data_IF_306595348598
#
_entry.id   IF_306595348598
#
_cell.length_a   1.000
_cell.length_b   1.000
_cell.length_c   1.000
_cell.angle_alpha   90.00
_cell.angle_beta   90.00
_cell.angle_gamma   90.00
#
_symmetry.space_group_name_H-M   'P 1'
#
loop_
_entity.id
_entity.type
_entity.pdbx_description
1 polymer ?
#
# COMPACT_ATOMS: atom_id res chain seq x y z
N UNK A 1 -12.94 -0.09 -9.77
CA UNK A 1 -11.59 0.06 -8.79
C UNK A 1 -11.05 -0.88 -9.49
N UNK A 2 -9.95 -0.81 -10.63
CA UNK A 2 -8.71 -2.08 -11.05
C UNK A 2 -7.84 -2.09 -9.87
N UNK A 3 -7.56 -3.25 -8.92
CA UNK A 3 -6.54 -3.63 -8.18
C UNK A 3 -5.32 -3.46 -8.74
N UNK A 4 -4.61 -2.39 -7.39
CA UNK A 4 -3.20 -1.66 -8.06
C UNK A 4 -2.07 -2.66 -7.56
N UNK A 5 -1.09 -3.30 -8.31
CA UNK A 5 -0.20 -4.16 -7.82
C UNK A 5 1.41 -4.00 -7.90
N UNK A 6 1.92 -3.82 -7.33
CA UNK A 6 3.30 -3.87 -7.41
C UNK A 6 3.92 -5.47 -7.38
N UNK A 7 4.50 -5.59 -8.37
CA UNK A 7 5.30 -6.75 -8.99
C UNK A 7 6.18 -7.03 -8.52
N UNK A 8 6.30 -7.55 -6.79
CA UNK A 8 7.10 -8.09 -6.44
C UNK A 8 8.74 -8.58 -6.82
N UNK A 9 8.50 -9.76 -7.73
CA UNK A 9 9.12 -10.23 -8.72
C UNK A 9 9.64 -9.43 -9.86
N UNK A 10 9.32 -8.71 -10.04
CA UNK A 10 9.96 -7.70 -11.09
C UNK A 10 10.60 -6.00 -10.40
N UNK A 11 10.49 -6.15 -9.05
CA UNK A 11 10.97 -4.76 -8.22
C UNK A 11 10.20 -3.45 -8.52
N UNK A 12 9.20 -3.63 -9.44
CA UNK A 12 8.18 -2.63 -11.12
C UNK A 12 6.89 -2.35 -10.20
N UNK A 13 6.68 -1.25 -9.69
CA UNK A 13 5.56 -0.67 -9.44
C UNK A 13 4.98 0.00 -10.88
N UNK A 14 3.81 -0.55 -11.15
CA UNK A 14 3.16 -0.69 -12.68
C UNK A 14 2.73 0.43 -12.63
N UNK A 15 3.32 1.91 -12.60
CA UNK A 15 2.81 3.23 -12.49
C UNK A 15 1.96 3.72 -13.76
N UNK A 16 2.05 2.75 -14.63
CA UNK A 16 0.90 2.95 -16.11
C UNK A 16 -0.16 1.91 -15.46
N UNK A 17 0.04 1.62 -14.67
CA UNK A 17 -1.66 0.73 -15.01
C UNK A 17 -2.57 1.45 -13.56
N UNK A 18 -2.65 2.70 -13.14
CA UNK A 18 -2.73 3.69 -11.94
C UNK A 18 -3.46 4.79 -12.80
N UNK A 19 -5.08 3.74 -12.80
CA UNK A 19 -6.50 4.94 -12.88
C UNK A 19 -6.08 5.97 -12.35
N UNK A 20 -5.63 6.93 -13.08
CA UNK A 20 -5.39 7.89 -11.62
C UNK A 20 -6.39 8.92 -12.24
N UNK A 21 -7.33 8.31 -13.71
CA UNK A 21 -8.21 9.84 -14.23
C UNK A 21 -9.58 10.13 -13.02
N UNK A 22 -10.14 9.30 -12.29
CA UNK A 22 -10.68 9.45 -10.87
C UNK A 22 -10.14 10.19 -9.66
N UNK A 23 -8.98 9.90 -9.46
CA UNK A 23 -8.40 10.39 -8.17
C UNK A 23 -7.66 11.75 -8.38
N UNK A 24 -7.80 12.44 -9.55
CA UNK A 24 -7.10 13.43 -10.21
C UNK A 24 -7.73 14.80 -10.03
N UNK A 25 -7.72 15.76 -9.36
CA UNK A 25 -7.58 17.32 -10.30
C UNK A 25 -6.82 17.52 -11.26
N UNK A 26 -6.64 16.85 -12.43
CA UNK A 26 -6.03 16.76 -13.57
C UNK A 26 -5.16 18.22 -13.70
N UNK A 27 -5.81 19.79 -13.59
CA UNK A 27 -5.12 20.34 -14.23
C UNK A 27 -5.69 21.84 -13.39
N UNK A 28 -6.52 21.66 -12.71
CA UNK A 28 -6.88 22.99 -11.76
C UNK A 28 -6.71 23.07 -10.11
N UNK A 29 -6.42 22.16 -9.76
CA UNK A 29 -6.43 22.42 -8.32
C UNK A 29 -4.85 22.78 -7.61
N UNK A 30 -4.82 22.99 -6.26
CA UNK A 30 -4.07 23.00 -5.66
C UNK A 30 -2.59 21.78 -5.83
N UNK A 31 -1.31 22.34 -5.77
CA UNK A 31 -0.56 20.96 -6.04
C UNK A 31 -0.63 20.42 -4.70
N UNK A 32 -0.83 20.81 -3.69
CA UNK A 32 -0.80 19.91 -2.31
C UNK A 32 -1.91 18.95 -2.42
N UNK A 33 -3.36 19.34 -3.27
CA UNK A 33 -4.68 18.04 -3.26
C UNK A 33 -3.78 16.93 -4.70
N UNK A 34 -2.55 17.27 -5.42
CA UNK A 34 -2.51 16.57 -5.93
C UNK A 34 -1.26 15.65 -5.14
N UNK A 35 -0.54 16.24 -4.67
CA UNK A 35 0.36 15.46 -3.72
C UNK A 35 -0.39 14.47 -2.67
N UNK A 36 -1.57 15.12 -2.23
CA UNK A 36 -2.07 13.95 -1.27
C UNK A 36 -2.79 13.29 -1.59
N UNK A 37 -3.19 13.17 -2.65
CA UNK A 37 -3.93 11.99 -3.98
C UNK A 37 -3.05 11.10 -4.55
N UNK A 38 -2.10 11.62 -5.44
CA UNK A 38 -1.37 10.61 -6.62
C UNK A 38 -0.27 10.71 -5.58
N UNK A 39 0.56 11.20 -4.94
CA UNK A 39 1.59 11.46 -4.04
C UNK A 39 1.83 10.17 -3.03
N UNK A 40 0.20 10.10 -2.29
CA UNK A 40 -0.22 8.99 -1.23
C UNK A 40 -0.02 7.77 -2.29
N UNK A 41 -1.07 7.91 -3.15
CA UNK A 41 -0.87 6.72 -4.00
C UNK A 41 0.49 5.71 -4.52
N UNK A 42 1.12 6.75 -4.84
CA UNK A 42 2.90 6.74 -5.67
C UNK A 42 3.37 6.20 -4.37
N UNK A 43 3.18 6.91 -3.21
CA UNK A 43 3.83 6.51 -2.21
C UNK A 43 3.12 4.93 -1.58
N UNK A 44 2.58 4.82 -1.25
CA UNK A 44 2.00 3.26 -0.88
C UNK A 44 2.48 2.49 -2.18
N UNK A 45 2.46 2.23 -3.28
CA UNK A 45 3.41 1.33 -3.85
C UNK A 45 4.64 1.23 -3.81
N UNK A 46 5.19 2.39 -3.53
CA UNK A 46 6.50 2.18 -3.18
C UNK A 46 6.94 1.60 -1.62
N UNK A 47 6.07 2.21 -0.65
CA UNK A 47 6.24 1.14 0.51
C UNK A 47 5.57 -0.66 0.67
N UNK A 48 4.94 -0.70 -0.21
CA UNK A 48 5.14 -2.66 -0.66
C UNK A 48 6.40 -3.06 -1.03
N UNK A 49 7.49 -2.13 -1.52
CA UNK A 49 8.61 -2.60 -1.75
C UNK A 49 9.55 -2.70 -0.43
N UNK A 50 8.70 -2.46 0.65
CA UNK A 50 9.63 -2.37 2.25
C UNK A 50 8.35 -2.86 3.23
N UNK A 51 7.33 -3.56 2.77
CA UNK A 51 6.10 -4.27 3.70
C UNK A 51 6.76 -5.26 4.13
N UNK A 52 6.30 -6.26 5.34
CA UNK A 52 6.33 -7.38 5.70
C UNK A 52 7.14 -8.10 4.35
N UNK A 53 6.30 -8.17 3.56
CA UNK A 53 7.10 -9.58 2.58
C UNK A 53 7.86 -8.74 1.59
N UNK A 54 8.05 -7.10 0.77
CA UNK A 54 8.50 -6.81 0.13
C UNK A 54 9.81 -6.81 0.71
N UNK A 55 10.71 -6.25 1.98
CA UNK A 55 11.57 -6.00 2.28
C UNK A 55 12.07 -7.40 2.32
N UNK A 56 11.86 -8.84 1.78
CA UNK A 56 12.96 -10.01 1.36
C UNK A 56 13.31 -10.16 -0.05
N UNK A 57 12.70 -9.19 -0.97
CA UNK A 57 13.14 -8.47 -2.03
C UNK A 57 14.37 -7.70 -2.02
N UNK A 58 15.34 -7.27 -3.40
CA UNK A 58 16.31 -6.99 -3.51
C UNK A 58 16.07 -6.39 -4.48
N UNK A 59 17.04 -5.07 -4.79
CA UNK A 59 16.74 -4.65 -5.95
C UNK A 59 16.32 -5.30 -7.22
N UNK A 60 16.87 -6.17 -7.46
CA UNK A 60 16.72 -7.18 -8.73
C UNK A 60 15.47 -7.81 -8.58
N UNK A 61 14.50 -7.90 -7.32
CA UNK A 61 13.26 -8.42 -7.24
C UNK A 61 13.75 -10.04 -6.70
N UNK A 62 14.96 -10.23 -6.35
CA UNK A 62 15.19 -11.35 -6.31
C UNK A 62 15.07 -11.71 -4.52
N UNK A 63 14.94 -13.06 -3.71
CA UNK A 63 14.34 -13.47 -2.70
C UNK A 63 15.98 -13.04 -1.73
N UNK A 64 16.34 -12.24 -1.20
CA UNK A 64 17.73 -12.37 0.18
C UNK A 64 17.25 -11.48 0.80
N UNK A 65 18.15 -11.99 2.19
CA UNK A 65 17.99 -10.92 3.31
C UNK A 65 19.11 -10.45 3.27
N UNK A 66 18.68 -9.27 2.76
CA UNK A 66 19.79 -7.98 2.90
C UNK A 66 19.96 -6.88 3.59
N UNK A 67 18.77 -6.89 4.83
CA UNK A 67 18.74 -6.30 5.81
C UNK A 67 19.94 -7.10 7.03
N UNK A 68 20.58 -6.57 7.78
CA UNK A 68 21.20 -6.91 8.88
C UNK A 68 20.08 -6.63 10.26
N UNK A 69 20.49 -7.83 10.96
CA UNK A 69 19.50 -8.54 12.36
C UNK A 69 18.92 -7.67 12.95
N UNK A 70 19.98 -6.23 13.13
CA UNK A 70 19.11 -4.96 14.11
C UNK A 70 18.06 -4.66 13.33
N UNK A 71 18.24 -3.89 12.45
CA UNK A 71 17.08 -3.33 11.57
C UNK A 71 15.94 -4.25 11.35
N UNK A 72 15.80 -5.96 10.85
CA UNK A 72 14.85 -6.82 10.71
C UNK A 72 14.42 -7.05 12.53
N UNK A 73 14.73 -6.74 12.95
CA UNK A 73 14.22 -6.61 14.52
C UNK A 73 13.71 -5.75 15.17
N UNK A 74 13.96 -4.22 14.65
CA UNK A 74 13.62 -3.02 14.86
C UNK A 74 11.84 -2.99 13.69
N UNK A 75 12.65 -3.23 12.30
CA UNK A 75 11.44 -3.51 12.02
C UNK A 75 9.96 -4.07 12.27
N UNK A 76 9.95 -5.41 12.89
CA UNK A 76 9.23 -6.28 13.67
C UNK A 76 8.40 -5.65 14.46
N UNK A 77 9.34 -5.07 15.76
CA UNK A 77 9.03 -4.27 16.74
C UNK A 77 7.74 -3.20 16.10
N UNK A 78 8.17 -2.42 15.21
CA UNK A 78 7.29 -0.99 14.85
C UNK A 78 6.09 -1.61 14.18
N UNK A 79 6.28 -3.18 13.58
CA UNK A 79 5.25 -3.51 12.64
C UNK A 79 4.25 -4.03 13.71
N UNK A 80 4.68 -4.97 14.65
CA UNK A 80 3.43 -4.82 15.84
C UNK A 80 2.75 -3.68 16.40
N UNK A 81 3.34 -2.24 16.44
CA UNK A 81 2.36 -1.38 16.56
C UNK A 81 1.71 -1.37 15.82
N UNK A 82 1.37 -1.23 14.47
CA UNK A 82 0.36 -1.09 13.26
C UNK A 82 -0.65 -2.65 13.52
N UNK A 83 -0.26 -3.85 13.72
CA UNK A 83 -0.94 -4.87 14.20
C UNK A 83 -1.79 -4.68 15.08
N UNK A 84 -1.39 -4.14 16.09
CA UNK A 84 -2.27 -3.80 17.63
C UNK A 84 -3.02 -2.65 17.37
N UNK A 85 -2.97 -1.72 16.44
CA UNK A 85 -3.26 -0.40 16.08
C UNK A 85 -4.81 -1.20 15.48
N UNK A 86 -4.40 -1.57 14.03
CA UNK A 86 -5.72 -1.69 13.63
C UNK A 86 -6.41 -3.70 14.01
N UNK A 87 -5.74 -4.42 14.74
CA UNK A 87 -7.03 -5.33 15.37
C UNK A 87 -8.31 -5.25 16.17
N UNK A 88 -7.61 -3.97 16.99
CA UNK A 88 -8.77 -3.22 17.74
C UNK A 88 -9.49 -2.51 17.00
N UNK A 89 -9.55 -2.55 15.50
CA UNK A 89 -10.79 -1.57 15.05
C UNK A 89 -11.18 -2.75 14.66
N UNK A 90 -13.13 -2.80 15.41
CA UNK A 90 -13.85 -3.57 15.13
C UNK A 90 -14.88 -3.20 13.81
N UNK A 91 -15.01 -3.73 12.61
CA UNK A 91 -15.88 -3.68 11.38
C UNK A 91 -17.15 -3.97 11.68
N UNK A 92 -18.34 -2.54 12.02
CA UNK A 92 -19.33 -2.74 12.27
C UNK A 92 -20.14 -3.51 10.84
N UNK A 93 -20.45 -4.46 10.98
CA UNK A 93 -21.08 -4.97 9.35
C UNK A 93 -21.87 -4.18 9.32
N UNK A 94 -21.73 -3.65 8.03
CA UNK A 94 -22.79 -2.17 7.58
C UNK A 94 -23.84 -3.93 7.06
N UNK A 95 -25.12 -3.49 7.39
CA UNK A 95 -26.35 -4.35 7.02
C UNK A 95 -26.24 -4.42 5.57
N UNK A 96 -26.15 -6.03 5.35
CA UNK A 96 -26.71 -6.77 4.54
C UNK A 96 -28.24 -6.73 4.08
N UNK A 97 -29.05 -6.10 4.69
CA UNK A 97 -30.30 -6.08 4.87
C UNK A 97 -31.58 -5.01 3.61
N UNK A 98 -30.64 -4.77 2.78
CA UNK A 98 -31.58 -4.52 1.28
C UNK A 98 -31.60 -4.86 0.44
N UNK A 99 -30.46 -6.40 0.29
CA UNK A 99 -30.73 -6.68 -1.64
C UNK A 99 -31.44 -8.36 -0.80
N UNK A 100 -32.45 -8.65 -0.07
CA UNK A 100 -33.26 -10.06 0.05
C UNK A 100 -34.81 -9.86 -0.37
N UNK A 101 -34.77 -7.76 -0.10
CA UNK A 101 -36.42 -7.99 -0.43
C UNK A 101 -37.03 -7.18 -1.87
N UNK A 102 -36.48 -8.52 -2.49
CA UNK A 102 -37.28 -7.80 -3.89
C UNK A 102 -37.76 -8.91 -4.87
#
# INVERSE_FOLDING_TARGET
MRNFWTGRTVNRSQLYKIDLSDMTCLAGCKKAVNYGAIGSVVGHEITHGFDSDGRFYDAHGERRSWWNENTEKEFEQRSQCFIDQYGKIEVSRVYWQIVFLG
#
